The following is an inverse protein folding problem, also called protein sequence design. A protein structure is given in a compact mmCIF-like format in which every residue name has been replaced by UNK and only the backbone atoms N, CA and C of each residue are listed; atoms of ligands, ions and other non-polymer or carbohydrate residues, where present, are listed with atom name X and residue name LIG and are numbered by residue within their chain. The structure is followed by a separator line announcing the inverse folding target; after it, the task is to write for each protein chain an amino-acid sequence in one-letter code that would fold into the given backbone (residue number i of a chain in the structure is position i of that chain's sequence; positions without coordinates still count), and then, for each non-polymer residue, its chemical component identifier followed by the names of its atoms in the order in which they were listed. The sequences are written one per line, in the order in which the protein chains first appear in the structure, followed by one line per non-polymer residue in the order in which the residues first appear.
data_IF_455028826335
#
_entry.id   IF_455028826335
#
_cell.length_a   1.000
_cell.length_b   1.000
_cell.length_c   1.000
_cell.angle_alpha   90.00
_cell.angle_beta   90.00
_cell.angle_gamma   90.00
#
_symmetry.space_group_name_H-M   'P 1'
#
loop_
_entity.id
_entity.type
_entity.pdbx_description
1 polymer ?
#
# COMPACT_ATOMS: atom_id res chain seq x y z
N UNK A 1 -8.55 -38.14 -5.21
CA UNK A 1 -8.63 -37.55 -3.94
C UNK A 1 -7.58 -35.76 -4.43
N UNK A 2 -8.15 -35.30 -4.60
CA UNK A 2 -7.49 -33.83 -4.80
C UNK A 2 -7.10 -33.17 -3.35
N UNK A 3 -5.35 -33.08 -3.36
CA UNK A 3 -4.49 -32.61 -2.06
C UNK A 3 -4.07 -31.69 -2.68
N UNK A 4 -4.69 -30.64 -1.51
CA UNK A 4 -3.48 -29.24 -1.63
C UNK A 4 -2.52 -28.93 -0.78
N UNK A 5 -1.56 -28.92 -1.22
CA UNK A 5 -0.60 -28.69 -0.35
C UNK A 5 -0.17 -26.80 -0.60
N UNK A 6 0.13 -26.13 0.66
CA UNK A 6 0.25 -24.86 1.23
C UNK A 6 1.79 -24.31 1.65
N UNK A 7 2.73 -24.40 0.98
CA UNK A 7 3.97 -24.12 1.08
C UNK A 7 4.08 -22.76 0.62
N UNK A 8 5.54 -22.04 1.88
CA UNK A 8 6.19 -21.11 1.76
C UNK A 8 6.94 -21.09 0.55
N UNK A 9 7.51 -20.12 -0.18
CA UNK A 9 8.35 -20.04 -1.05
C UNK A 9 9.02 -18.24 -1.63
N UNK A 10 9.47 -17.99 -2.12
CA UNK A 10 10.06 -16.90 -2.65
C UNK A 10 10.07 -16.95 -4.08
N UNK A 11 9.70 -15.34 -4.81
CA UNK A 11 9.98 -15.53 -6.30
C UNK A 11 10.75 -14.83 -6.81
N UNK A 12 11.86 -15.36 -7.25
CA UNK A 12 13.51 -15.33 -7.46
C UNK A 12 13.29 -14.68 -8.88
N UNK A 13 13.27 -13.15 -9.32
CA UNK A 13 12.63 -12.40 -10.57
C UNK A 13 11.71 -12.67 -10.89
N UNK A 14 11.41 -12.74 -12.32
CA UNK A 14 10.16 -13.01 -12.95
C UNK A 14 9.49 -14.25 -13.29
N UNK A 15 10.50 -15.63 -13.73
CA UNK A 15 9.87 -16.68 -13.52
C UNK A 15 10.61 -17.93 -12.91
N UNK A 16 10.67 -17.53 -11.88
CA UNK A 16 11.43 -18.93 -11.17
C UNK A 16 10.80 -18.65 -9.40
N UNK A 17 10.31 -19.59 -8.95
CA UNK A 17 9.49 -19.75 -7.71
C UNK A 17 10.31 -20.59 -7.20
N UNK A 18 11.12 -20.39 -6.05
CA UNK A 18 11.56 -21.24 -4.80
C UNK A 18 10.74 -21.31 -3.64
N UNK A 19 10.88 -22.93 -3.38
CA UNK A 19 9.59 -23.45 -2.60
C UNK A 19 10.76 -23.28 -1.15
N UNK A 20 10.03 -23.37 0.48
CA UNK A 20 10.94 -24.07 1.36
C UNK A 20 11.14 -25.53 1.48
N UNK A 21 10.29 -26.39 0.77
CA UNK A 21 9.95 -27.68 0.97
C UNK A 21 10.07 -28.04 0.03
N UNK A 22 9.93 -29.38 -0.29
CA UNK A 22 9.60 -30.30 -1.82
C UNK A 22 8.36 -30.98 -1.59
N UNK A 23 7.31 -30.47 -2.44
CA UNK A 23 6.00 -31.44 -2.46
C UNK A 23 6.38 -32.73 -2.94
N UNK A 24 5.91 -33.87 -2.42
CA UNK A 24 5.15 -35.35 -2.93
C UNK A 24 4.82 -35.14 -4.04
N UNK A 25 4.66 -35.02 -5.53
CA UNK A 25 4.77 -35.36 -6.68
C UNK A 25 4.74 -36.67 -7.07
N UNK A 26 3.49 -37.58 -7.15
CA UNK A 26 3.78 -38.86 -8.12
C UNK A 26 3.59 -37.70 -9.38
N UNK A 27 3.80 -38.16 -10.57
CA UNK A 27 3.73 -37.49 -11.59
C UNK A 27 2.37 -37.29 -11.91
N UNK A 28 2.38 -36.13 -12.33
CA UNK A 28 0.77 -35.73 -12.73
C UNK A 28 1.04 -34.10 -13.11
N UNK A 29 -0.61 -33.32 -13.31
CA UNK A 29 -0.77 -32.13 -13.34
C UNK A 29 -0.28 -31.23 -11.86
N UNK A 30 0.09 -30.25 -11.75
CA UNK A 30 0.46 -29.37 -10.71
C UNK A 30 -0.11 -27.76 -11.15
N UNK A 31 -1.13 -27.47 -10.33
CA UNK A 31 -1.97 -26.08 -10.74
C UNK A 31 -1.51 -25.35 -9.57
N UNK A 32 -0.75 -24.15 -9.86
CA UNK A 32 0.31 -23.13 -8.99
C UNK A 32 -0.56 -21.99 -9.10
N UNK A 33 -1.13 -21.41 -7.68
CA UNK A 33 -2.26 -20.53 -7.06
C UNK A 33 -1.07 -19.16 -7.17
N UNK A 34 -1.05 -17.93 -7.36
CA UNK A 34 -0.17 -16.69 -6.80
C UNK A 34 -1.54 -16.44 -6.20
N UNK A 35 -1.49 -16.07 -4.84
CA UNK A 35 -2.20 -14.98 -4.57
C UNK A 35 -1.51 -13.89 -4.06
N UNK A 36 -1.54 -12.12 -4.73
CA UNK A 36 -1.02 -11.23 -4.49
C UNK A 36 -1.76 -10.12 -3.34
N UNK A 37 -1.80 -10.66 -1.59
CA UNK A 37 -2.80 -9.38 -1.11
C UNK A 37 -2.08 -8.32 -1.07
N UNK A 38 -1.47 -7.90 -2.23
CA UNK A 38 -0.97 -6.44 -2.35
C UNK A 38 -2.11 -5.73 -1.96
N UNK A 39 -2.40 -4.95 -0.81
CA UNK A 39 -3.79 -3.91 -0.27
C UNK A 39 -3.20 -3.07 -1.34
N UNK A 40 -4.24 -2.22 -2.11
CA UNK A 40 -4.18 -1.10 -2.88
C UNK A 40 -3.38 0.22 -2.11
N UNK A 41 -1.73 0.67 -2.77
CA UNK A 41 -1.38 1.56 -1.87
C UNK A 41 -2.37 2.66 -2.28
N UNK A 42 -3.33 3.39 -1.14
CA UNK A 42 -3.99 4.46 -1.82
C UNK A 42 -3.07 5.69 -2.42
N UNK A 43 -3.14 5.64 -3.67
CA UNK A 43 -2.58 6.64 -4.72
C UNK A 43 -3.33 8.01 -3.93
N UNK A 44 -2.55 9.11 -3.65
CA UNK A 44 -2.42 10.60 -3.37
C UNK A 44 -3.40 11.31 -4.55
N UNK A 45 -3.90 11.84 -4.42
CA UNK A 45 -5.36 12.69 -5.63
C UNK A 45 -4.83 14.11 -5.26
N UNK A 46 -4.46 14.45 -6.50
CA UNK A 46 -4.24 15.89 -6.77
C UNK A 46 -5.45 16.73 -6.19
N UNK A 47 -5.56 17.80 -5.29
CA UNK A 47 -6.69 18.47 -5.15
C UNK A 47 -7.54 18.11 -4.20
N UNK A 48 -7.32 17.34 -3.53
CA UNK A 48 -8.07 16.06 -2.56
C UNK A 48 -8.77 17.09 -1.22
N UNK A 49 -8.10 18.41 -0.99
CA UNK A 49 -8.57 18.67 0.18
C UNK A 49 -8.78 20.63 -0.32
N UNK A 50 -8.74 20.83 -1.53
CA UNK A 50 -9.09 22.16 -2.27
C UNK A 50 -10.70 22.21 -2.15
N UNK A 51 -10.96 23.67 -1.07
CA UNK A 51 -12.04 24.19 -1.13
C UNK A 51 -12.87 23.25 0.55
N UNK A 52 -11.68 22.50 0.82
CA UNK A 52 -12.49 21.97 2.09
C UNK A 52 -11.61 22.59 3.47
N UNK A 53 -9.89 23.23 3.57
CA UNK A 53 -10.16 23.86 4.25
C UNK A 53 -10.54 25.35 4.73
N UNK A 54 -10.87 25.54 5.78
CA UNK A 54 -10.99 27.18 6.00
C UNK A 54 -10.53 27.42 7.26
N UNK A 55 -10.16 28.96 7.23
CA UNK A 55 -9.18 29.45 7.94
C UNK A 55 -10.18 30.04 9.14
N UNK A 56 -9.60 30.05 10.21
CA UNK A 56 -10.36 30.55 11.48
C UNK A 56 -11.06 32.10 11.13
N UNK A 57 -11.67 32.60 11.69
CA UNK A 57 -12.03 33.98 11.16
C UNK A 57 -11.14 34.91 11.60
N UNK A 58 -10.18 34.80 12.88
CA UNK A 58 -9.64 35.04 13.94
C UNK A 58 -7.81 34.66 13.17
N UNK A 59 -7.78 34.14 12.17
CA UNK A 59 -6.79 33.67 12.15
C UNK A 59 -5.28 34.45 11.56
N UNK A 60 -5.28 36.09 11.06
CA UNK A 60 -5.04 37.09 10.97
C UNK A 60 -4.95 38.37 11.97
N UNK A 61 -4.98 37.49 13.25
CA UNK A 61 -5.87 38.82 14.30
C UNK A 61 -4.47 38.90 15.25
N UNK A 62 -3.58 38.17 15.01
CA UNK A 62 -1.97 38.23 15.99
C UNK A 62 -1.20 39.45 14.45
N UNK A 63 -1.33 39.37 13.08
CA UNK A 63 -0.82 40.03 12.41
C UNK A 63 -1.20 41.40 12.53
N UNK A 64 -1.99 41.77 13.27
CA UNK A 64 -2.44 43.08 13.28
C UNK A 64 -1.31 43.82 14.53
N UNK A 65 -1.31 42.97 15.85
CA UNK A 65 -0.45 43.53 16.73
C UNK A 65 0.88 43.46 16.21
N UNK A 66 1.22 42.62 15.48
CA UNK A 66 2.43 43.32 15.16
C UNK A 66 2.52 44.14 14.18
N UNK A 67 1.89 44.77 13.63
CA UNK A 67 2.19 45.91 12.91
C UNK A 67 2.41 47.02 13.50
N UNK A 68 1.46 47.19 14.89
CA UNK A 68 1.32 48.29 15.70
C UNK A 68 2.57 48.37 16.42
N UNK A 69 3.48 47.18 16.54
CA UNK A 69 4.95 46.91 17.14
C UNK A 69 5.94 47.66 16.48
N UNK A 70 5.96 47.86 15.12
CA UNK A 70 6.60 48.38 14.38
C UNK A 70 6.71 49.70 13.60
N UNK A 71 5.43 50.50 14.51
CA UNK A 71 5.19 51.94 14.42
C UNK A 71 6.26 52.68 15.56
#
# INVERSE_FOLDING_TARGET
METAYIVKGRIIGHTRIELSESIPFNDGEVTVIIESNKKPVKRRIPGLLKGKMRMMPDFDDPLEDFREYME
#
